data_IF_826135053399
#
_entry.id   IF_826135053399
#
_cell.length_a   1.000
_cell.length_b   1.000
_cell.length_c   1.000
_cell.angle_alpha   90.00
_cell.angle_beta   90.00
_cell.angle_gamma   90.00
#
_symmetry.space_group_name_H-M   'P 1'
#
loop_
_entity.id
_entity.type
_entity.pdbx_description
1 polymer ?
#
# COMPACT_ATOMS: atom_id res chain seq x y z
N UNK A 1 -21.20 -10.16 6.21
CA UNK A 1 -19.45 -9.46 7.01
C UNK A 1 -18.26 -10.16 6.51
N UNK A 2 -17.87 -9.88 5.04
CA UNK A 2 -16.52 -10.45 4.74
C UNK A 2 -15.54 -9.29 4.67
N UNK A 3 -14.79 -10.06 5.58
CA UNK A 3 -12.86 -9.40 6.12
C UNK A 3 -12.10 -9.56 5.24
N UNK A 4 -11.86 -8.54 4.13
CA UNK A 4 -10.74 -8.46 3.39
C UNK A 4 -10.65 -6.43 3.41
N UNK A 5 -10.67 -6.31 4.97
CA UNK A 5 -10.57 -5.10 5.56
C UNK A 5 -8.34 -5.68 6.16
N UNK A 6 -7.98 -6.26 5.46
CA UNK A 6 -6.54 -6.47 6.20
C UNK A 6 -5.71 -4.87 5.64
N UNK A 7 -5.22 -4.33 6.65
CA UNK A 7 -3.73 -3.47 5.79
C UNK A 7 -2.74 -4.30 5.66
N UNK A 8 -2.11 -3.97 4.63
CA UNK A 8 -1.08 -4.55 4.22
C UNK A 8 0.62 -3.80 4.12
N UNK A 9 1.45 -4.65 4.44
CA UNK A 9 2.57 -3.73 3.83
C UNK A 9 3.55 -5.12 3.24
N UNK A 10 4.52 -3.84 2.69
CA UNK A 10 5.50 -5.00 1.83
C UNK A 10 6.90 -5.20 2.37
N UNK A 11 7.34 -6.97 2.72
CA UNK A 11 8.30 -7.24 3.52
C UNK A 11 9.08 -7.69 2.39
N UNK A 12 10.02 -7.21 2.32
CA UNK A 12 11.46 -7.81 1.52
C UNK A 12 12.39 -9.45 2.14
N UNK A 13 11.95 -10.66 1.32
CA UNK A 13 12.32 -11.65 1.33
C UNK A 13 13.84 -11.73 0.95
N UNK A 14 14.78 -11.84 2.04
CA UNK A 14 16.85 -11.52 1.62
C UNK A 14 17.03 -13.19 0.87
N UNK A 15 15.76 -14.12 1.41
CA UNK A 15 16.41 -15.41 0.44
C UNK A 15 16.15 -15.76 -0.73
N UNK A 16 15.06 -14.71 -1.00
CA UNK A 16 14.86 -14.39 -2.74
C UNK A 16 15.62 -13.37 -3.50
N UNK A 17 16.01 -12.25 -2.57
CA UNK A 17 16.41 -10.94 -3.33
C UNK A 17 17.78 -11.02 -3.41
N UNK A 18 17.85 -11.39 -4.83
CA UNK A 18 19.49 -10.94 -5.47
C UNK A 18 19.60 -9.73 -6.04
N UNK A 19 19.13 -8.68 -4.84
CA UNK A 19 20.03 -7.42 -5.18
C UNK A 19 19.55 -6.34 -6.09
N UNK A 20 19.15 -7.21 -7.16
CA UNK A 20 18.85 -6.34 -8.71
C UNK A 20 18.33 -4.74 -8.52
N UNK A 21 17.89 -4.37 -7.42
CA UNK A 21 17.60 -2.91 -7.52
C UNK A 21 16.61 -2.47 -8.11
N UNK A 22 16.32 -3.31 -8.76
CA UNK A 22 14.57 -2.83 -9.34
C UNK A 22 13.86 -2.27 -8.49
N UNK A 23 13.42 -2.72 -7.29
CA UNK A 23 11.85 -2.27 -6.16
C UNK A 23 12.57 -0.87 -5.89
N UNK A 24 14.27 -0.43 -5.91
CA UNK A 24 14.06 0.22 -5.15
C UNK A 24 14.46 1.56 -6.17
N UNK A 25 15.00 1.38 -7.25
CA UNK A 25 15.04 2.21 -8.14
C UNK A 25 14.42 2.87 -8.96
N UNK A 26 13.20 1.65 -9.67
CA UNK A 26 12.33 2.46 -10.46
C UNK A 26 11.04 2.37 -9.86
N UNK A 27 10.85 1.92 -8.76
CA UNK A 27 9.66 2.61 -7.73
C UNK A 27 9.93 3.65 -7.37
N UNK A 28 9.11 5.59 -7.11
CA UNK A 28 8.83 5.99 -6.19
C UNK A 28 8.28 5.30 -5.17
N UNK A 29 8.89 4.83 -4.72
CA UNK A 29 8.12 4.74 -3.07
C UNK A 29 8.21 5.62 -2.03
N UNK A 30 7.02 6.05 -1.86
CA UNK A 30 6.80 7.04 -0.53
C UNK A 30 7.56 6.89 0.96
N UNK A 31 7.77 5.71 1.03
CA UNK A 31 8.26 4.69 2.42
C UNK A 31 9.40 4.81 2.71
N UNK A 32 10.07 5.34 1.82
CA UNK A 32 12.17 5.17 1.68
C UNK A 32 12.47 4.24 1.29
N UNK A 33 12.46 3.09 1.87
CA UNK A 33 12.64 2.09 1.89
C UNK A 33 11.93 0.91 1.59
N UNK A 34 12.26 0.08 0.60
CA UNK A 34 11.61 -1.01 0.16
C UNK A 34 11.30 -2.27 0.56
N UNK A 35 10.18 -2.64 1.05
CA UNK A 35 10.15 -3.57 1.84
C UNK A 35 10.24 -4.42 3.25
N UNK A 36 10.99 -2.87 3.91
CA UNK A 36 11.53 -3.12 5.04
C UNK A 36 11.35 -1.60 6.04
N UNK A 37 10.14 -0.92 5.93
CA UNK A 37 9.49 0.45 6.05
C UNK A 37 8.23 0.42 7.10
N UNK A 38 8.20 1.15 7.96
CA UNK A 38 7.06 1.13 9.16
C UNK A 38 6.14 2.60 8.56
N UNK A 39 7.05 3.00 7.26
CA UNK A 39 5.84 4.14 6.22
C UNK A 39 5.38 3.60 5.11
N UNK A 40 5.21 1.92 4.95
CA UNK A 40 4.58 1.50 4.10
C UNK A 40 3.01 1.38 4.17
N UNK A 41 2.88 2.38 2.93
CA UNK A 41 1.28 2.24 2.99
C UNK A 41 0.68 1.48 2.28
N UNK A 42 1.12 -0.06 1.80
CA UNK A 42 0.79 -1.11 1.33
C UNK A 42 0.09 -0.66 -0.37
N UNK A 43 1.44 0.22 -1.25
CA UNK A 43 0.58 0.39 -2.40
C UNK A 43 0.75 -0.92 -3.82
N UNK A 44 1.66 -1.95 -3.07
CA UNK A 44 1.99 -2.77 -3.83
C UNK A 44 3.42 -2.96 -4.74
N UNK A 45 3.27 -1.23 -5.24
CA UNK A 45 4.07 -1.37 -6.67
C UNK A 45 5.62 -1.85 -6.64
N UNK A 46 6.18 -1.88 -5.50
CA UNK A 46 7.47 -2.81 -5.48
C UNK A 46 6.96 -4.21 -5.39
N UNK A 47 5.82 -5.08 -4.75
CA UNK A 47 5.49 -6.33 -4.82
C UNK A 47 5.42 -6.83 -6.63
N UNK A 48 4.44 -6.02 -7.39
CA UNK A 48 4.57 -6.11 -9.14
C UNK A 48 5.73 -5.91 -9.56
N UNK A 49 6.60 -5.12 -9.26
CA UNK A 49 7.87 -4.38 -9.97
C UNK A 49 8.60 -5.70 -9.63
N UNK A 50 8.78 -6.80 -8.75
CA UNK A 50 10.24 -6.89 -8.27
C UNK A 50 10.19 -8.84 -9.03
N UNK A 51 10.92 -8.82 -9.73
CA UNK A 51 11.05 -9.82 -11.04
C UNK A 51 11.56 -11.20 -10.03
N UNK A 52 12.16 -10.92 -9.21
CA UNK A 52 12.16 -12.31 -8.52
C UNK A 52 11.36 -12.56 -6.85
N UNK A 53 10.23 -11.73 -7.33
CA UNK A 53 8.98 -12.24 -6.41
C UNK A 53 9.11 -11.79 -4.74
N UNK A 54 10.46 -11.21 -4.64
CA UNK A 54 11.31 -11.13 -3.55
C UNK A 54 10.54 -10.14 -2.40
N UNK A 55 9.48 -9.37 -2.59
CA UNK A 55 8.40 -8.71 -2.29
C UNK A 55 7.46 -9.23 -1.81
N UNK A 56 7.16 -9.59 -0.41
CA UNK A 56 5.81 -10.28 -0.01
C UNK A 56 4.96 -9.29 0.67
N UNK A 57 3.05 -9.09 0.41
CA UNK A 57 2.72 -8.35 1.12
C UNK A 57 1.98 -9.08 1.61
N UNK A 58 1.97 -8.69 3.50
CA UNK A 58 2.00 -9.18 4.84
C UNK A 58 0.52 -8.05 5.30
N UNK A 59 0.22 -8.81 6.27
CA UNK A 59 -1.23 -8.23 7.27
C UNK A 59 0.27 -7.56 7.93
N UNK A 60 -0.91 -5.92 8.71
CA UNK A 60 -0.57 -4.98 8.88
C UNK A 60 -1.14 -4.81 10.59
N UNK A 61 -0.75 -4.66 11.23
CA UNK A 61 -1.97 -3.82 12.81
C UNK A 61 -2.61 -2.94 12.06
N UNK A 62 -3.89 -2.68 13.06
CA UNK A 62 -5.09 -1.45 12.84
C UNK A 62 -4.15 -0.24 13.24
N UNK A 63 -3.84 0.70 12.36
CA UNK A 63 -3.70 1.90 12.55
C UNK A 63 -4.42 3.41 12.91
N UNK A 64 -3.86 4.08 13.23
CA UNK A 64 -4.75 5.53 14.40
C UNK A 64 -5.06 6.18 12.71
N UNK A 65 -6.39 7.20 13.10
CA UNK A 65 -7.60 7.39 12.08
C UNK A 65 -7.12 9.05 12.45
N UNK A 66 -6.51 9.06 10.80
CA UNK A 66 -6.45 10.76 10.27
C UNK A 66 -7.98 11.37 9.90
N UNK A 67 -7.90 12.61 10.10
CA UNK A 67 -8.62 13.28 9.53
C UNK A 67 -8.31 13.47 7.72
N UNK A 68 -9.14 13.51 6.88
CA UNK A 68 -8.67 13.68 5.69
C UNK A 68 -10.05 14.95 4.81
N UNK A 69 -10.24 15.11 4.05
CA UNK A 69 -10.80 16.34 3.29
C UNK A 69 -11.52 15.62 1.62
N UNK A 70 -12.71 14.78 1.18
CA UNK A 70 -13.02 14.59 0.30
C UNK A 70 -14.16 15.39 -0.34
N UNK A 71 -14.18 16.02 -1.71
CA UNK A 71 -15.22 16.66 -2.13
C UNK A 71 -15.93 17.50 -1.33
N UNK A 72 -15.33 18.34 -0.64
CA UNK A 72 -15.07 19.47 0.24
C UNK A 72 -15.51 19.27 1.80
N UNK A 73 -16.01 18.01 1.94
CA UNK A 73 -16.32 17.45 3.35
C UNK A 73 -15.20 16.58 4.20
N UNK A 74 -15.56 16.52 5.31
CA UNK A 74 -14.10 15.70 6.13
C UNK A 74 -14.71 14.21 6.98
N UNK A 75 -13.59 13.18 6.42
CA UNK A 75 -13.43 12.21 6.90
C UNK A 75 -12.74 11.48 7.79
N UNK A 76 -12.90 10.59 8.78
CA UNK A 76 -11.70 10.11 9.27
C UNK A 76 -11.61 8.68 8.93
N UNK A 77 -10.35 8.34 8.53
CA UNK A 77 -9.53 7.25 7.74
C UNK A 77 -8.43 6.73 8.37
N UNK A 78 -8.12 5.32 8.43
CA UNK A 78 -6.85 4.58 9.10
C UNK A 78 -5.43 5.35 8.53
N UNK A 79 -4.60 5.68 9.02
CA UNK A 79 -3.65 6.30 8.40
C UNK A 79 -2.57 5.32 7.67
N UNK A 80 -1.58 5.77 7.08
CA UNK A 80 -0.99 5.36 6.05
C UNK A 80 -1.53 3.95 5.47
N UNK A 81 -2.31 4.48 4.35
CA UNK A 81 -2.91 3.82 3.47
C UNK A 81 -3.23 4.50 1.85
N UNK A 82 -3.57 3.93 0.79
CA UNK A 82 -3.43 4.51 -0.83
C UNK A 82 -4.98 5.60 -0.65
N UNK A 83 -4.59 6.50 -1.09
CA UNK A 83 -5.90 7.19 -1.38
C UNK A 83 -6.63 6.58 -2.39
N UNK A 84 -6.96 5.33 -3.55
CA UNK A 84 -7.71 4.15 -3.31
C UNK A 84 -8.19 3.26 -2.22
N UNK A 85 -7.68 3.26 -1.26
CA UNK A 85 -7.76 2.40 -0.32
C UNK A 85 -9.26 3.25 0.46
N UNK A 86 -8.49 4.15 0.54
CA UNK A 86 -9.52 5.51 1.44
C UNK A 86 -10.67 5.59 0.96
N UNK A 87 -10.77 6.02 -0.52
CA UNK A 87 -12.03 6.24 -1.44
C UNK A 87 -12.61 4.90 -1.03
N UNK A 88 -12.20 3.45 -1.55
CA UNK A 88 -12.88 2.06 -1.34
C UNK A 88 -13.39 2.11 0.42
N UNK A 89 -13.11 2.66 1.31
CA UNK A 89 -13.63 2.46 2.68
C UNK A 89 -14.50 3.70 3.08
N UNK A 90 -14.86 4.77 2.17
CA UNK A 90 -15.67 5.72 2.04
C UNK A 90 -16.81 5.38 1.20
N UNK A 91 -17.08 3.96 0.41
CA UNK A 91 -17.98 3.40 -0.20
C UNK A 91 -17.55 3.94 -1.82
N UNK A 92 -16.52 4.51 -2.30
CA UNK A 92 -16.54 5.20 -4.02
C UNK A 92 -16.66 3.72 -4.70
N UNK A 93 -16.66 3.34 -5.64
CA UNK A 93 -16.64 2.59 -6.86
C UNK A 93 -15.54 3.05 -7.91
N UNK A 94 -14.90 2.01 -7.92
CA UNK A 94 -13.78 2.15 -8.84
C UNK A 94 -13.83 1.54 -9.85
N UNK A 95 -13.64 2.49 -11.23
CA UNK A 95 -13.99 1.91 -12.48
C UNK A 95 -12.80 1.29 -12.74
N UNK A 96 -12.46 0.13 -13.75
CA UNK A 96 -11.29 -0.20 -14.09
C UNK A 96 -11.01 0.71 -15.74
N UNK A 97 -11.99 1.24 -16.10
CA UNK A 97 -11.85 2.17 -17.29
C UNK A 97 -12.09 3.47 -17.20
N UNK A 98 -11.86 4.44 -17.80
CA UNK A 98 -11.98 5.81 -17.65
C UNK A 98 -13.83 5.95 -18.63
N UNK A 99 -14.58 6.00 -17.43
CA UNK A 99 -15.50 6.88 -17.82
C UNK A 99 -15.35 7.89 -18.84
#
# INVERSE_FOLDING_TARGET
>A
MNLNSQFVIARRNLDRCVGCGVCGEIVACPSGNVGHSSECVGCGACYLACPNEAIELVGAPRRREIRIRVDGEHFYVPEKITVLKALEILGYKIGRFPG
#
